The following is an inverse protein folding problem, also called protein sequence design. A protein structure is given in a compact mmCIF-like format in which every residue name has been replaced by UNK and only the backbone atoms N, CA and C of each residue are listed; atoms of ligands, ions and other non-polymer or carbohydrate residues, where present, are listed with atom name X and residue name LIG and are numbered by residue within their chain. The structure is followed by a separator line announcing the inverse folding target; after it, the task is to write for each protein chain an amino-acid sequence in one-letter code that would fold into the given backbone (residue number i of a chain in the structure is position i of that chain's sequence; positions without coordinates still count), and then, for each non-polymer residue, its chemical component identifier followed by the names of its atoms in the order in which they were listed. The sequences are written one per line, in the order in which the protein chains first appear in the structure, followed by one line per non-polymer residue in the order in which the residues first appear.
data_IF_781299478119
#
_entry.id   IF_781299478119
#
_cell.length_a   1.000
_cell.length_b   1.000
_cell.length_c   1.000
_cell.angle_alpha   90.00
_cell.angle_beta   90.00
_cell.angle_gamma   90.00
#
_symmetry.space_group_name_H-M   'P 1'
#
loop_
_entity.id
_entity.type
_entity.pdbx_description
1 polymer ?
#
# COMPACT_ATOMS: atom_id res chain seq x y z
N UNK A 1 19.54 1.05 -6.86
CA UNK A 1 20.08 0.45 -5.54
C UNK A 1 18.21 1.39 -4.95
N UNK A 2 18.29 0.92 -3.79
CA UNK A 2 17.00 1.52 -2.92
C UNK A 2 17.98 2.28 -1.48
N UNK A 3 16.84 3.18 -0.72
CA UNK A 3 17.06 3.90 0.28
C UNK A 3 15.80 4.13 0.73
N UNK A 4 15.66 4.00 2.27
CA UNK A 4 14.63 4.33 2.80
C UNK A 4 15.09 5.95 3.17
N UNK A 5 16.26 6.13 3.49
CA UNK A 5 16.94 7.39 3.93
C UNK A 5 17.85 8.21 3.08
N UNK A 6 17.23 8.58 1.70
CA UNK A 6 17.92 9.25 0.73
C UNK A 6 18.92 10.30 1.42
N UNK A 7 18.65 11.06 2.47
CA UNK A 7 18.94 12.02 3.13
C UNK A 7 20.21 11.86 3.56
N UNK A 8 20.03 10.38 3.88
CA UNK A 8 21.81 10.17 4.76
C UNK A 8 23.11 9.14 3.72
N UNK A 9 22.65 10.06 1.89
CA UNK A 9 23.42 9.60 1.33
C UNK A 9 24.46 10.36 0.47
N UNK A 10 25.74 9.81 0.43
CA UNK A 10 26.75 11.00 0.53
C UNK A 10 26.82 11.17 -0.90
N UNK A 11 26.17 12.54 -1.44
CA UNK A 11 25.78 13.10 -2.69
C UNK A 11 26.77 12.39 -4.00
N UNK A 12 28.04 11.93 -3.69
CA UNK A 12 28.81 11.47 -4.99
C UNK A 12 28.64 10.04 -4.87
N UNK A 13 27.66 9.37 -4.09
CA UNK A 13 27.21 8.36 -5.00
C UNK A 13 25.80 8.37 -5.13
N UNK A 14 24.92 9.61 -5.23
CA UNK A 14 24.17 9.55 -6.36
C UNK A 14 24.07 10.76 -7.48
N UNK A 15 25.43 10.77 -7.85
CA UNK A 15 25.72 11.88 -9.04
C UNK A 15 25.33 11.30 -10.42
N UNK A 16 25.20 12.47 -11.26
CA UNK A 16 24.88 11.97 -12.73
C UNK A 16 26.14 10.76 -12.93
N UNK A 17 25.92 9.86 -13.56
CA UNK A 17 26.82 8.85 -13.88
C UNK A 17 27.02 7.54 -12.86
N UNK A 18 26.42 7.46 -11.72
CA UNK A 18 26.40 7.01 -11.00
C UNK A 18 24.90 6.15 -10.30
N UNK A 19 23.48 7.14 -10.61
CA UNK A 19 22.63 6.68 -9.87
C UNK A 19 22.17 8.12 -11.31
N UNK A 20 21.53 7.57 -12.94
CA UNK A 20 21.06 8.52 -13.77
C UNK A 20 19.52 8.71 -12.88
N UNK A 21 18.49 7.96 -12.65
CA UNK A 21 17.27 8.33 -12.09
C UNK A 21 17.20 8.01 -11.28
N UNK A 22 16.21 8.77 -10.40
CA UNK A 22 15.80 8.98 -9.03
C UNK A 22 14.24 8.98 -8.91
N UNK A 23 12.79 7.53 -8.47
CA UNK A 23 11.93 7.81 -7.85
C UNK A 23 11.97 7.80 -6.61
N UNK A 24 10.62 7.94 -6.25
CA UNK A 24 10.19 7.45 -4.95
C UNK A 24 8.74 6.91 -5.21
N UNK A 25 9.23 5.91 -4.10
CA UNK A 25 7.91 4.39 -4.12
C UNK A 25 7.21 5.10 -2.37
N UNK A 26 6.49 5.50 -2.40
CA UNK A 26 5.64 6.73 -1.25
C UNK A 26 4.28 4.99 -1.31
N UNK A 27 3.68 5.71 -0.02
CA UNK A 27 2.20 4.64 0.21
C UNK A 27 1.39 4.52 -0.59
N UNK A 28 0.46 3.80 -0.53
CA UNK A 28 -0.36 3.54 -2.30
C UNK A 28 -2.24 5.24 -2.43
N UNK A 29 -1.64 5.48 -3.35
CA UNK A 29 -2.37 6.19 -3.98
C UNK A 29 -3.83 5.53 -4.35
N UNK A 30 -5.59 6.18 -4.39
CA UNK A 30 -6.45 5.55 -4.14
C UNK A 30 -6.73 4.70 -5.71
N UNK A 31 -5.72 4.95 -6.44
CA UNK A 31 -5.62 3.86 -7.67
C UNK A 31 -4.93 2.32 -7.87
N UNK A 32 -3.87 3.15 -7.02
CA UNK A 32 -3.27 1.46 -6.45
C UNK A 32 -3.68 0.54 -5.70
N UNK A 33 -4.68 1.48 -4.77
CA UNK A 33 -5.39 0.26 -3.77
C UNK A 33 -6.20 -0.45 -5.09
N UNK A 34 -7.09 0.25 -5.66
CA UNK A 34 -8.05 -0.42 -6.64
C UNK A 34 -7.17 -1.35 -7.26
N UNK A 35 -5.81 -1.04 -8.20
CA UNK A 35 -5.70 -2.00 -8.79
C UNK A 35 -5.16 -3.12 -8.25
N UNK A 36 -4.52 -2.59 -7.04
CA UNK A 36 -4.41 -4.03 -6.16
C UNK A 36 -5.24 -5.08 -5.93
N UNK A 37 -6.85 -4.42 -5.57
CA UNK A 37 -7.50 -5.47 -5.35
C UNK A 37 -8.00 -6.19 -6.58
N UNK A 38 -8.35 -5.63 -7.92
CA UNK A 38 -8.33 -5.98 -9.09
C UNK A 38 -7.23 -7.40 -9.34
N UNK A 39 -6.46 -6.88 -8.91
CA UNK A 39 -5.31 -8.04 -9.12
C UNK A 39 -5.66 -9.23 -8.13
N UNK A 40 -5.86 -8.92 -6.81
CA UNK A 40 -5.98 -9.60 -5.74
C UNK A 40 -7.43 -10.86 -6.55
N UNK A 41 -8.15 -10.57 -6.14
CA UNK A 41 -9.67 -10.68 -6.46
C UNK A 41 -10.12 -10.45 -7.67
N UNK A 42 -10.03 -11.55 -8.94
CA UNK A 42 -10.11 -10.88 -10.16
C UNK A 42 -11.78 -11.20 -10.65
N UNK A 43 -12.74 -11.15 -10.11
CA UNK A 43 -14.04 -11.23 -10.34
C UNK A 43 -14.78 -9.91 -9.63
N UNK A 44 -13.76 -9.15 -8.81
CA UNK A 44 -14.08 -8.03 -8.45
C UNK A 44 -15.09 -6.67 -9.08
N UNK A 45 -15.73 -5.99 -8.75
CA UNK A 45 -16.72 -5.43 -9.15
C UNK A 45 -15.65 -4.05 -9.26
N UNK A 46 -16.21 -2.93 -10.04
CA UNK A 46 -15.87 -1.44 -10.04
C UNK A 46 -16.03 -0.43 -9.09
N UNK A 47 -17.22 -1.09 -8.62
CA UNK A 47 -18.00 -0.32 -7.34
C UNK A 47 -17.14 -0.81 -6.25
N UNK A 48 -17.19 -2.14 -5.99
CA UNK A 48 -16.17 -2.61 -4.95
C UNK A 48 -14.73 -1.77 -4.85
N UNK A 49 -14.20 -1.77 -5.80
CA UNK A 49 -12.86 -1.22 -5.76
C UNK A 49 -12.97 0.33 -5.13
N UNK A 50 -13.97 0.30 -5.70
CA UNK A 50 -13.98 2.76 -5.77
C UNK A 50 -14.49 2.38 -3.90
N UNK A 51 -15.59 1.95 -3.76
CA UNK A 51 -15.95 1.94 -2.12
C UNK A 51 -14.58 1.78 -0.90
N UNK A 52 -13.98 0.50 -1.36
CA UNK A 52 -13.14 0.03 -0.54
C UNK A 52 -11.65 1.20 -0.86
N UNK A 53 -11.55 1.69 -1.71
CA UNK A 53 -10.34 2.69 -1.87
C UNK A 53 -10.85 4.29 -1.07
N UNK A 54 -12.05 4.89 -1.68
CA UNK A 54 -12.64 5.70 -0.55
C UNK A 54 -12.67 5.22 1.04
N UNK A 55 -12.90 4.21 1.79
CA UNK A 55 -12.97 3.85 3.04
C UNK A 55 -11.41 3.71 3.47
N UNK A 56 -11.00 3.90 2.55
CA UNK A 56 -9.03 3.76 3.30
C UNK A 56 -8.49 5.05 3.47
N UNK A 57 -9.02 5.43 2.45
CA UNK A 57 -8.94 6.71 2.59
C UNK A 57 -9.32 7.69 3.39
N UNK A 58 -10.57 7.42 3.49
CA UNK A 58 -11.65 8.13 4.70
C UNK A 58 -10.89 7.88 6.02
N UNK A 59 -10.15 6.90 6.38
CA UNK A 59 -9.35 6.87 7.69
C UNK A 59 -8.19 7.82 7.76
N UNK A 60 -7.86 8.95 6.44
CA UNK A 60 -6.88 10.02 6.64
C UNK A 60 -4.95 9.17 6.92
N UNK A 61 -4.86 7.83 7.00
CA UNK A 61 -3.64 7.30 7.64
C UNK A 61 -2.98 6.90 6.11
N UNK A 62 -1.92 7.14 6.08
CA UNK A 62 -0.72 6.38 4.95
C UNK A 62 -1.03 5.37 5.09
N UNK A 63 -1.03 4.32 4.05
CA UNK A 63 -0.94 2.82 3.84
C UNK A 63 -0.01 2.62 2.47
N UNK A 64 1.15 1.14 3.37
CA UNK A 64 1.82 0.84 2.24
C UNK A 64 1.45 -0.20 1.36
N UNK A 65 1.72 -0.39 0.41
CA UNK A 65 1.34 -1.73 -0.34
C UNK A 65 1.37 -3.29 0.48
N UNK A 66 2.33 -3.44 1.31
CA UNK A 66 2.22 -4.94 2.17
C UNK A 66 1.17 -4.28 2.99
N UNK A 67 0.37 -3.37 3.78
CA UNK A 67 -0.37 -3.81 4.55
C UNK A 67 -1.14 -3.88 3.80
N UNK A 68 -1.81 -3.49 2.39
CA UNK A 68 -2.72 -3.74 1.74
C UNK A 68 -2.91 -5.47 1.26
N UNK A 69 -1.10 -5.86 1.12
CA UNK A 69 -1.29 -7.14 0.17
C UNK A 69 -1.83 -7.90 2.00
N UNK A 70 -0.76 -7.39 2.83
CA UNK A 70 -1.36 -8.88 4.64
C UNK A 70 -2.68 -8.50 4.50
N UNK A 71 -3.22 -7.47 4.68
CA UNK A 71 -5.02 -7.32 4.85
C UNK A 71 -5.51 -8.52 4.05
N UNK A 72 -5.57 -7.94 2.62
CA UNK A 72 -6.12 -9.04 1.44
C UNK A 72 -5.60 -10.90 1.26
N UNK A 73 -4.80 -10.94 2.15
CA UNK A 73 -4.25 -12.32 2.77
C UNK A 73 -5.06 -12.61 3.79
N UNK A 74 -5.67 -11.82 4.77
CA UNK A 74 -6.45 -12.59 5.81
C UNK A 74 -7.97 -12.79 5.25
N UNK A 75 -8.46 -11.88 4.43
CA UNK A 75 -9.31 -11.96 3.24
C UNK A 75 -9.96 -12.93 2.43
N UNK A 76 -8.87 -13.90 1.93
CA UNK A 76 -8.41 -14.07 0.77
C UNK A 76 -9.54 -14.73 0.09
N UNK A 77 -10.62 -14.98 0.64
CA UNK A 77 -12.12 -16.10 0.31
C UNK A 77 -13.60 -14.58 0.54
N UNK A 78 -13.35 -14.06 0.75
CA UNK A 78 -14.05 -13.11 1.48
C UNK A 78 -14.78 -12.01 0.57
N UNK A 79 -15.95 -12.26 0.72
CA UNK A 79 -17.02 -10.88 0.32
C UNK A 79 -16.72 -9.80 0.05
N UNK A 80 -16.96 -9.07 -1.16
CA UNK A 80 -16.35 -7.48 -1.25
C UNK A 80 -16.70 -6.73 0.11
N UNK A 81 -17.67 -7.22 0.35
CA UNK A 81 -18.57 -6.51 1.59
C UNK A 81 -17.86 -6.50 3.31
N UNK A 82 -17.72 -7.55 3.22
CA UNK A 82 -16.53 -7.83 4.58
C UNK A 82 -15.72 -6.78 4.07
N UNK A 83 -14.73 -7.10 3.04
CA UNK A 83 -13.28 -6.47 3.29
C UNK A 83 -13.18 -5.05 3.27
N UNK A 84 -14.61 -4.33 2.67
CA UNK A 84 -15.15 -3.52 2.66
C UNK A 84 -15.66 -2.57 4.28
N UNK A 85 -16.04 -3.20 5.43
CA UNK A 85 -16.28 -3.15 6.41
C UNK A 85 -15.26 -3.04 7.47
N UNK A 86 -14.76 -3.72 6.80
CA UNK A 86 -13.44 -3.82 8.21
C UNK A 86 -11.79 -3.30 7.48
N UNK A 87 -11.92 -2.47 7.27
CA UNK A 87 -10.81 -1.78 6.50
C UNK A 87 -9.51 -1.16 7.58
N UNK A 88 -10.32 -1.10 8.88
CA UNK A 88 -9.82 -0.93 9.66
C UNK A 88 -8.71 -1.31 10.18
N UNK A 89 -8.83 -2.67 10.26
CA UNK A 89 -8.18 -4.60 10.38
C UNK A 89 -6.78 -3.63 9.58
N UNK A 90 -6.58 -2.63 8.77
CA UNK A 90 -5.29 -2.81 7.68
C UNK A 90 -4.02 -2.04 8.48
N UNK A 91 -4.16 -1.24 9.63
CA UNK A 91 -3.29 -0.62 10.38
C UNK A 91 -2.98 -1.13 12.07
N UNK A 92 -4.13 -2.56 12.25
CA UNK A 92 -3.57 -3.29 13.30
C UNK A 92 -2.48 -4.38 12.77
N UNK A 93 -2.20 -4.53 11.79
CA UNK A 93 -1.70 -5.67 11.33
C UNK A 93 0.17 -5.33 11.97
N UNK A 94 0.56 -4.16 11.67
CA UNK A 94 1.90 -3.86 12.11
C UNK A 94 2.25 -3.45 13.30
N UNK A 95 1.39 -3.63 14.13
CA UNK A 95 1.54 -2.92 15.85
C UNK A 95 2.59 -4.36 16.28
N UNK A 96 3.10 -5.51 15.74
CA UNK A 96 4.12 -6.41 16.07
C UNK A 96 5.30 -6.19 15.31
N UNK A 97 5.23 -4.86 14.71
CA UNK A 97 6.55 -4.76 13.35
C UNK A 97 7.46 -3.52 14.24
N UNK A 98 6.63 -2.81 15.03
CA UNK A 98 7.55 -1.52 15.59
C UNK A 98 8.18 -1.86 16.55
N UNK A 99 8.55 -2.96 17.51
CA UNK A 99 8.95 -2.89 18.49
C UNK A 99 10.61 -3.83 18.15
N UNK A 100 10.86 -3.68 17.31
CA UNK A 100 12.90 -4.74 16.67
C UNK A 100 13.38 -3.37 16.05
#
# INVERSE_FOLDING_TARGET
MTTNYINRLDPALIRPGRVDVKEYIGHCSPHQIQQMFYRFYKTADIDAAQKLSAAVVAHGKPVSAAQIQGYFMLYKHSAPDVIINNVSRIWELDTHLSNS
#
